data_IF_877420658315
#
_entry.id   IF_877420658315
#
_cell.length_a   1.000
_cell.length_b   1.000
_cell.length_c   1.000
_cell.angle_alpha   90.00
_cell.angle_beta   90.00
_cell.angle_gamma   90.00
#
_symmetry.space_group_name_H-M   'P 1'
#
loop_
_entity.id
_entity.type
_entity.pdbx_description
1 polymer ?
#
# COMPACT_ATOMS: atom_id res chain seq x y z
N UNK A 1 13.68 50.35 -12.52
CA UNK A 1 14.83 50.85 -11.89
C UNK A 1 14.68 50.54 -10.00
N UNK A 2 15.78 50.33 -9.86
CA UNK A 2 16.05 50.45 -8.05
C UNK A 2 15.15 49.34 -7.26
N UNK A 3 16.28 48.33 -6.71
CA UNK A 3 16.57 47.88 -5.45
C UNK A 3 15.73 47.79 -4.51
N UNK A 4 15.77 46.86 -3.51
CA UNK A 4 17.50 46.11 -2.59
C UNK A 4 16.99 45.02 -1.87
N UNK A 5 18.29 43.91 -2.27
CA UNK A 5 18.52 43.02 -1.24
C UNK A 5 18.71 43.23 -0.19
N UNK A 6 18.00 42.45 1.13
CA UNK A 6 18.50 42.34 2.48
C UNK A 6 18.87 41.12 2.75
N UNK A 7 20.04 41.11 2.98
CA UNK A 7 20.30 40.14 3.78
C UNK A 7 20.41 39.76 5.17
N UNK A 8 19.93 38.88 5.59
CA UNK A 8 19.77 38.92 7.75
C UNK A 8 21.10 37.13 7.74
N UNK A 9 21.97 37.51 8.05
CA UNK A 9 23.17 36.69 8.48
C UNK A 9 23.06 36.16 10.43
N UNK A 10 22.73 35.33 11.10
CA UNK A 10 22.91 35.03 12.30
C UNK A 10 21.88 33.65 12.44
N UNK A 11 23.18 32.45 12.47
CA UNK A 11 24.13 32.64 13.55
C UNK A 11 23.12 32.01 15.51
N UNK A 12 23.21 30.57 15.02
CA UNK A 12 23.03 30.13 16.56
C UNK A 12 23.55 29.04 16.72
N UNK A 13 24.74 28.71 17.03
CA UNK A 13 25.78 27.74 17.77
C UNK A 13 24.57 27.06 18.80
N UNK A 14 23.95 26.15 18.89
CA UNK A 14 23.42 25.64 20.19
C UNK A 14 24.63 24.61 20.78
N UNK A 15 25.07 25.01 21.61
CA UNK A 15 25.60 23.99 22.80
C UNK A 15 25.48 22.65 23.28
N UNK A 16 27.07 21.91 23.44
CA UNK A 16 27.10 20.61 23.62
C UNK A 16 27.17 20.86 25.37
N UNK A 17 26.29 19.61 25.71
CA UNK A 17 26.14 20.06 27.23
C UNK A 17 26.71 18.30 27.72
N UNK A 18 27.85 18.12 27.65
CA UNK A 18 28.60 16.48 29.03
C UNK A 18 28.30 17.29 30.34
N UNK A 19 27.32 16.68 31.10
CA UNK A 19 27.82 16.77 32.27
C UNK A 19 27.96 15.40 32.65
N UNK A 20 29.22 15.13 33.21
CA UNK A 20 29.54 13.91 34.35
C UNK A 20 29.81 14.01 35.30
N UNK A 21 28.55 13.32 36.20
CA UNK A 21 29.13 13.15 37.83
C UNK A 21 28.23 12.48 38.67
N UNK A 22 28.08 11.49 39.57
CA UNK A 22 28.88 10.33 40.05
C UNK A 22 28.69 9.76 41.56
N UNK A 23 28.38 8.42 41.77
CA UNK A 23 27.90 7.42 42.43
C UNK A 23 27.23 7.88 43.64
N UNK A 24 26.19 6.57 43.69
CA UNK A 24 25.53 5.81 44.78
C UNK A 24 25.64 4.81 44.70
N UNK A 25 26.13 3.73 45.35
CA UNK A 25 26.08 2.36 45.58
C UNK A 25 25.21 1.44 45.66
N UNK A 26 24.98 0.42 44.69
CA UNK A 26 24.15 -1.12 45.22
C UNK A 26 24.93 -2.11 44.14
N UNK A 27 25.15 -2.99 44.68
CA UNK A 27 25.70 -3.96 44.19
C UNK A 27 24.92 -5.34 44.30
N UNK A 28 23.81 -6.20 42.98
CA UNK A 28 24.16 -7.46 43.27
C UNK A 28 24.48 -7.70 41.52
N UNK A 29 24.87 -8.69 41.05
CA UNK A 29 24.79 -9.20 39.44
C UNK A 29 23.83 -10.55 39.10
N UNK A 30 23.47 -10.17 38.12
CA UNK A 30 22.78 -11.10 36.95
C UNK A 30 22.33 -10.47 35.72
N UNK A 31 23.41 -11.40 35.12
CA UNK A 31 23.40 -11.55 33.75
C UNK A 31 21.95 -11.88 32.89
N UNK A 32 21.67 -10.97 32.08
CA UNK A 32 20.55 -11.06 31.32
C UNK A 32 21.07 -10.57 29.78
N UNK A 33 21.76 -11.48 28.57
CA UNK A 33 21.70 -11.33 27.65
C UNK A 33 20.23 -11.57 27.18
N UNK A 34 20.32 -10.86 25.55
CA UNK A 34 19.66 -11.53 24.73
C UNK A 34 17.50 -10.92 25.10
N UNK A 35 16.84 -10.10 24.72
CA UNK A 35 16.85 -10.09 23.02
C UNK A 35 16.82 -8.84 22.65
N UNK A 36 16.49 -8.15 21.73
CA UNK A 36 16.09 -6.95 21.32
C UNK A 36 14.76 -7.43 21.07
N UNK A 37 13.45 -6.76 21.78
CA UNK A 37 12.37 -7.36 21.43
C UNK A 37 12.21 -7.13 19.36
N UNK A 38 11.97 -8.32 19.03
CA UNK A 38 11.94 -8.08 17.55
C UNK A 38 10.32 -6.84 17.29
N UNK A 39 10.96 -5.65 17.02
CA UNK A 39 9.72 -4.38 16.12
C UNK A 39 10.18 -5.67 15.16
N UNK A 40 8.76 -6.25 14.71
CA UNK A 40 7.91 -6.77 13.49
C UNK A 40 7.53 -5.54 12.79
N UNK A 41 8.89 -4.47 11.84
CA UNK A 41 9.16 -3.46 11.12
C UNK A 41 8.18 -4.80 9.77
N UNK A 42 6.93 -4.41 9.88
CA UNK A 42 6.06 -4.25 8.76
C UNK A 42 6.61 -3.43 7.67
N UNK A 43 7.69 -3.55 7.23
CA UNK A 43 8.19 -2.62 6.07
C UNK A 43 7.53 -2.76 4.92
N UNK A 44 6.38 -3.10 4.55
CA UNK A 44 5.92 -3.33 3.05
C UNK A 44 5.16 -1.97 2.42
N UNK A 45 5.43 -1.24 2.99
CA UNK A 45 4.86 -0.05 2.08
C UNK A 45 5.64 1.39 2.46
N UNK A 46 6.64 1.44 2.81
CA UNK A 46 7.33 3.10 3.41
C UNK A 46 7.78 3.45 2.11
N UNK A 47 7.07 3.98 1.95
CA UNK A 47 7.95 4.85 0.47
C UNK A 47 7.10 4.77 -1.17
N UNK A 48 6.70 4.00 -1.12
CA UNK A 48 6.05 3.53 -2.64
C UNK A 48 5.34 5.01 -3.01
N UNK A 49 5.61 5.24 -4.50
CA UNK A 49 4.67 6.26 -4.73
C UNK A 49 5.37 6.75 -6.49
N UNK A 50 3.67 7.00 -6.79
CA UNK A 50 3.99 7.16 -8.65
C UNK A 50 2.77 8.44 -8.81
N UNK A 51 3.18 8.86 -9.68
CA UNK A 51 2.82 10.34 -10.53
C UNK A 51 2.18 9.64 -11.47
N UNK A 52 0.68 9.89 -12.37
CA UNK A 52 0.20 9.19 -12.78
C UNK A 52 -0.52 9.96 -14.04
N UNK A 53 -1.14 10.02 -15.09
CA UNK A 53 -2.15 10.86 -15.51
C UNK A 53 -3.04 11.42 -14.94
N UNK A 54 -3.68 10.70 -14.07
CA UNK A 54 -4.91 11.30 -13.47
C UNK A 54 -5.00 11.74 -11.91
N UNK A 55 -3.59 11.03 -11.29
CA UNK A 55 -3.18 11.63 -9.92
C UNK A 55 -1.99 11.70 -9.73
N UNK A 56 -1.21 11.87 -8.48
CA UNK A 56 -0.64 10.86 -7.65
C UNK A 56 -0.92 10.07 -6.59
N UNK A 57 -0.43 9.21 -6.28
CA UNK A 57 -0.48 8.21 -5.54
C UNK A 57 0.59 7.74 -4.42
N UNK A 58 0.25 7.72 -3.38
CA UNK A 58 1.04 7.23 -2.04
C UNK A 58 0.52 6.54 -1.50
N UNK A 59 1.15 5.31 -1.48
CA UNK A 59 1.14 3.63 -0.94
C UNK A 59 1.38 3.46 0.68
N UNK A 60 0.28 3.25 1.18
CA UNK A 60 0.44 3.20 2.87
C UNK A 60 0.40 1.95 3.43
N UNK A 61 -0.12 0.55 2.55
CA UNK A 61 -0.07 -0.61 2.94
C UNK A 61 -0.45 -1.31 1.89
N UNK A 62 -0.29 -3.11 1.80
CA UNK A 62 -1.06 -3.55 1.14
C UNK A 62 -1.17 -4.65 1.64
N UNK A 63 -2.60 -5.19 1.84
CA UNK A 63 -2.59 -6.56 3.25
C UNK A 63 -3.23 -7.02 2.32
N UNK A 64 -3.19 -8.31 2.23
CA UNK A 64 -3.87 -10.24 1.43
C UNK A 64 -4.97 -10.24 2.53
N UNK A 65 -6.22 -10.16 1.79
CA UNK A 65 -7.49 -9.88 2.43
C UNK A 65 -8.16 -11.35 1.51
N UNK A 66 -9.55 -11.52 2.50
CA UNK A 66 -10.35 -12.97 1.83
C UNK A 66 -11.79 -12.08 1.65
N UNK A 67 -12.04 -12.15 -0.07
CA UNK A 67 -13.36 -12.01 -0.77
C UNK A 67 -14.36 -12.33 -0.75
N UNK A 68 -15.55 -12.48 -0.49
CA UNK A 68 -16.32 -13.46 -0.61
C UNK A 68 -16.91 -13.48 -2.26
N UNK A 69 -17.19 -14.73 -2.83
CA UNK A 69 -17.23 -15.06 -4.03
C UNK A 69 -18.09 -16.22 -4.23
N UNK A 70 -18.52 -16.44 -5.31
CA UNK A 70 -19.36 -17.45 -5.88
C UNK A 70 -18.72 -18.49 -7.03
N UNK A 71 -18.62 -19.55 -6.56
CA UNK A 71 -17.74 -20.98 -7.30
C UNK A 71 -18.72 -21.10 -8.65
N UNK A 72 -18.37 -21.87 -9.33
CA UNK A 72 -19.20 -22.17 -10.36
C UNK A 72 -20.36 -23.07 -10.11
N UNK A 73 -20.41 -23.85 -9.23
CA UNK A 73 -21.53 -24.40 -8.47
C UNK A 73 -23.04 -23.88 -8.44
N UNK A 74 -22.25 -22.35 -7.68
CA UNK A 74 -22.75 -21.33 -7.14
C UNK A 74 -22.93 -21.06 -4.99
N UNK A 75 -21.73 -22.36 -4.93
CA UNK A 75 -22.02 -22.37 -3.31
C UNK A 75 -20.77 -20.81 -3.52
N UNK A 76 -20.94 -20.30 -1.42
CA UNK A 76 -20.42 -19.34 -1.41
C UNK A 76 -19.29 -20.05 -0.91
N UNK A 77 -18.03 -19.44 -1.39
CA UNK A 77 -16.81 -19.57 -1.55
C UNK A 77 -15.53 -18.47 -0.97
N UNK A 78 -14.28 -18.04 -0.52
CA UNK A 78 -13.77 -17.04 -0.83
C UNK A 78 -12.76 -16.99 -1.05
N UNK A 79 -12.48 -15.94 -2.17
CA UNK A 79 -11.30 -15.72 -2.61
C UNK A 79 -9.72 -15.32 -2.28
N UNK A 80 -8.92 -15.31 -2.31
CA UNK A 80 -7.70 -14.10 -2.17
C UNK A 80 -7.20 -12.85 -2.48
N UNK A 81 -7.91 -11.53 -2.20
CA UNK A 81 -6.98 -10.43 -3.09
C UNK A 81 -6.23 -10.05 -2.04
N UNK A 82 -5.75 -9.07 -2.58
CA UNK A 82 -4.74 -7.19 -1.90
C UNK A 82 -5.31 -6.88 -1.46
N UNK A 83 -5.90 -5.72 -0.66
CA UNK A 83 -6.26 -4.77 -0.64
C UNK A 83 -4.79 -3.77 -0.45
N UNK A 84 -5.59 -2.54 -1.43
CA UNK A 84 -4.13 -1.18 -1.21
C UNK A 84 -4.57 -0.17 -1.02
N UNK A 85 -4.11 0.32 -0.15
CA UNK A 85 -4.17 1.79 0.59
C UNK A 85 -3.08 2.49 0.01
N UNK A 86 -3.72 3.94 -0.17
CA UNK A 86 -3.19 4.71 -0.62
C UNK A 86 -3.70 6.24 -0.74
N UNK A 87 -2.81 6.75 -0.32
CA UNK A 87 -3.35 8.28 -0.50
C UNK A 87 -3.15 9.39 -2.13
N UNK A 88 -4.38 9.53 -2.44
CA UNK A 88 -4.81 10.08 -3.77
C UNK A 88 -4.84 11.47 -4.36
N UNK A 89 -3.83 12.44 -4.30
CA UNK A 89 -3.74 13.28 -4.99
C UNK A 89 -5.02 13.82 -6.55
N UNK A 90 -5.14 14.55 -6.77
CA UNK A 90 -5.96 14.68 -8.03
C UNK A 90 -5.62 15.96 -8.97
N UNK A 91 -4.64 15.32 -9.44
CA UNK A 91 -4.24 16.32 -10.61
C UNK A 91 -4.44 16.65 -11.71
N UNK A 92 -5.82 16.03 -12.27
CA UNK A 92 -6.51 16.03 -13.11
C UNK A 92 -7.30 17.34 -13.01
N UNK A 93 -7.66 17.70 -14.36
CA UNK A 93 -8.81 18.98 -14.72
C UNK A 93 -10.30 19.08 -14.19
N UNK A 94 -10.34 17.75 -13.56
CA UNK A 94 -11.93 17.11 -13.49
C UNK A 94 -11.61 16.84 -11.99
N UNK A 95 -12.99 16.53 -11.58
CA UNK A 95 -13.60 15.96 -10.23
C UNK A 95 -13.11 14.30 -10.87
N UNK A 96 -12.10 13.40 -10.21
CA UNK A 96 -12.47 11.84 -10.42
C UNK A 96 -12.61 11.31 -9.13
N UNK A 97 -13.26 9.67 -9.15
CA UNK A 97 -12.80 8.99 -8.12
C UNK A 97 -11.79 8.16 -8.29
N UNK A 98 -10.41 8.27 -6.56
CA UNK A 98 -9.94 7.68 -6.79
C UNK A 98 -10.08 6.00 -7.03
N UNK A 99 -10.57 5.28 -7.02
CA UNK A 99 -10.90 4.10 -8.00
C UNK A 99 -10.86 4.18 -9.78
N UNK A 100 -11.57 4.93 -10.11
CA UNK A 100 -11.22 5.45 -11.70
C UNK A 100 -10.22 5.76 -12.05
N UNK A 101 -9.57 6.59 -10.85
CA UNK A 101 -8.16 7.28 -11.38
C UNK A 101 -7.29 6.08 -11.36
N UNK A 102 -6.92 4.91 -10.28
CA UNK A 102 -6.38 4.45 -10.24
C UNK A 102 -6.78 2.87 -11.49
N UNK A 103 -7.93 2.69 -12.01
CA UNK A 103 -7.80 2.07 -12.65
C UNK A 103 -7.13 2.38 -14.12
N UNK A 104 -7.17 3.53 -14.18
CA UNK A 104 -6.44 4.33 -16.15
C UNK A 104 -5.21 4.44 -15.64
N UNK A 105 -4.35 4.54 -14.61
CA UNK A 105 -2.92 4.73 -14.28
C UNK A 105 -2.12 3.32 -13.86
N UNK A 106 -2.73 2.27 -12.93
CA UNK A 106 -2.63 1.45 -12.45
C UNK A 106 -2.97 0.18 -12.92
N UNK A 107 -2.17 -1.21 -12.67
CA UNK A 107 -2.61 -1.79 -12.20
C UNK A 107 -1.96 -2.73 -11.24
N UNK A 108 -3.28 -3.83 -10.80
CA UNK A 108 -2.10 -4.67 -10.06
C UNK A 108 -2.28 -6.44 -10.80
N UNK A 109 -0.99 -6.73 -11.07
CA UNK A 109 -0.90 -7.84 -11.61
C UNK A 109 -0.22 -8.86 -10.87
N UNK A 110 -0.74 -10.42 -11.51
CA UNK A 110 0.71 -11.16 -10.68
C UNK A 110 1.59 -12.02 -12.55
N UNK A 111 2.61 -11.97 -12.20
CA UNK A 111 3.68 -12.47 -13.45
C UNK A 111 3.69 -13.84 -12.86
N UNK A 112 3.59 -14.79 -14.66
CA UNK A 112 3.82 -15.75 -14.63
C UNK A 112 5.17 -16.20 -15.52
N UNK A 113 5.65 -17.19 -15.49
CA UNK A 113 6.48 -17.82 -16.57
C UNK A 113 6.02 -17.68 -17.83
N UNK A 114 4.75 -17.59 -18.47
CA UNK A 114 4.07 -17.08 -19.29
C UNK A 114 3.67 -15.43 -19.52
N UNK A 115 3.85 -15.20 -18.85
CA UNK A 115 3.42 -13.34 -19.04
C UNK A 115 2.53 -13.38 -17.92
N UNK A 116 2.33 -11.85 -17.62
CA UNK A 116 1.25 -11.50 -17.03
C UNK A 116 -0.34 -11.65 -17.07
N UNK A 117 -0.77 -11.98 -15.19
CA UNK A 117 -1.96 -12.60 -14.89
C UNK A 117 -2.78 -11.47 -15.10
N UNK A 118 -3.92 -10.95 -15.40
CA UNK A 118 -4.50 -10.02 -15.04
C UNK A 118 -5.71 -10.61 -13.58
N UNK A 119 -5.78 -9.56 -12.89
CA UNK A 119 -6.25 -9.56 -11.63
C UNK A 119 -8.08 -8.59 -12.06
N UNK A 120 -8.94 -8.92 -11.51
CA UNK A 120 -9.95 -8.51 -11.42
C UNK A 120 -10.07 -7.43 -9.96
N UNK A 121 -11.03 -6.39 -9.91
CA UNK A 121 -11.22 -5.35 -9.29
C UNK A 121 -12.31 -5.92 -7.62
N UNK A 122 -11.74 -6.08 -6.87
CA UNK A 122 -13.16 -6.63 -5.78
C UNK A 122 -13.47 -5.51 -4.80
N UNK A 123 -12.69 -4.02 -4.83
CA UNK A 123 -13.15 -3.04 -4.33
C UNK A 123 -14.67 -2.77 -3.33
N UNK A 124 -15.26 -3.25 -4.26
CA UNK A 124 -16.50 -3.45 -3.64
C UNK A 124 -17.11 -4.31 -2.58
N UNK A 125 -16.33 -5.82 -3.24
CA UNK A 125 -16.79 -6.61 -2.04
C UNK A 125 -16.15 -6.63 -0.94
N UNK A 126 -14.95 -5.90 -0.09
CA UNK A 126 -14.82 -5.75 1.00
C UNK A 126 -15.76 -5.34 1.81
N UNK A 127 -15.39 -5.90 2.73
CA UNK A 127 -16.72 -5.70 4.42
C UNK A 127 -17.09 -4.23 4.46
N UNK A 128 -18.21 -4.19 4.59
CA UNK A 128 -18.70 -2.98 4.76
C UNK A 128 -18.43 -2.63 6.64
N UNK A 129 -18.29 -3.51 7.52
CA UNK A 129 -17.46 -2.90 8.36
C UNK A 129 -16.45 -3.48 9.01
N UNK A 130 -15.66 -3.60 8.03
CA UNK A 130 -14.40 -4.31 7.85
C UNK A 130 -13.36 -3.00 8.24
N UNK A 131 -12.19 -2.94 8.43
CA UNK A 131 -10.78 -2.07 8.90
C UNK A 131 -10.99 -1.22 7.25
N UNK A 132 -11.39 -1.44 6.02
CA UNK A 132 -11.04 -0.76 4.61
C UNK A 132 -12.67 -0.16 4.49
N UNK A 133 -13.16 0.02 5.33
CA UNK A 133 -14.87 0.92 5.55
C UNK A 133 -14.27 1.89 4.94
N UNK A 134 -14.14 2.64 5.50
CA UNK A 134 -13.96 4.38 5.08
C UNK A 134 -12.68 4.49 3.88
N UNK A 135 -11.76 3.67 3.80
CA UNK A 135 -11.32 4.05 2.32
C UNK A 135 -11.91 3.19 1.32
N UNK A 136 -13.07 2.22 1.26
CA UNK A 136 -13.72 1.64 0.25
C UNK A 136 -15.07 2.54 0.10
N UNK A 137 -15.37 3.63 0.89
CA UNK A 137 -16.61 4.44 0.92
C UNK A 137 -15.80 5.38 0.08
N UNK A 138 -14.61 6.40 0.28
CA UNK A 138 -13.71 6.82 -0.43
C UNK A 138 -12.91 6.56 -1.67
N UNK A 139 -12.92 5.49 -1.92
CA UNK A 139 -12.75 5.30 -3.61
C UNK A 139 -13.68 5.34 -4.22
N UNK A 140 -14.84 5.53 -4.15
CA UNK A 140 -15.94 6.22 -4.76
C UNK A 140 -16.65 7.31 -4.70
N UNK A 141 -16.06 7.97 -3.60
CA UNK A 141 -16.21 9.88 -3.63
C UNK A 141 -15.49 10.52 -4.93
N UNK A 142 -16.09 11.38 -5.30
CA UNK A 142 -15.51 12.40 -6.12
C UNK A 142 -14.40 13.08 -5.38
N UNK A 143 -13.19 13.31 -5.56
CA UNK A 143 -12.10 13.97 -5.45
C UNK A 143 -12.36 15.10 -6.68
N UNK A 144 -12.11 16.69 -6.22
CA UNK A 144 -11.94 17.69 -6.74
C UNK A 144 -10.40 18.22 -7.07
N UNK A 145 -9.99 18.97 -8.19
CA UNK A 145 -8.73 18.57 -8.81
C UNK A 145 -7.81 19.44 -7.85
N UNK A 146 -7.08 19.24 -7.38
CA UNK A 146 -5.79 19.39 -6.31
C UNK A 146 -6.16 19.16 -4.66
N UNK A 147 -7.28 18.55 -4.63
CA UNK A 147 -7.78 18.09 -3.39
C UNK A 147 -7.35 16.33 -3.26
N UNK A 148 -6.86 15.84 -2.17
CA UNK A 148 -6.68 14.47 -1.77
C UNK A 148 -7.60 13.71 -1.04
N UNK A 149 -7.57 12.34 -1.32
CA UNK A 149 -8.32 11.21 -0.35
C UNK A 149 -7.72 9.70 -0.13
N UNK A 150 -7.62 9.69 1.34
CA UNK A 150 -7.22 8.64 1.20
C UNK A 150 -8.17 6.90 0.85
N UNK A 151 -7.95 6.26 0.11
CA UNK A 151 -8.79 5.12 -0.31
C UNK A 151 -8.59 3.99 -0.45
N UNK A 152 -9.01 2.74 -0.75
CA UNK A 152 -9.05 1.37 -0.83
C UNK A 152 -8.92 1.13 -1.76
N UNK A 153 -8.43 -0.05 -2.69
CA UNK A 153 -8.79 -1.03 -3.72
C UNK A 153 -7.87 -2.05 -4.07
N UNK A 154 -8.96 -2.98 -4.03
CA UNK A 154 -8.85 -4.44 -3.98
C UNK A 154 -8.73 -5.32 -5.44
N UNK A 155 -7.66 -6.16 -5.37
CA UNK A 155 -6.98 -7.27 -6.93
C UNK A 155 -7.15 -8.59 -6.52
N UNK A 156 -7.81 -9.35 -6.95
CA UNK A 156 -7.52 -10.61 -7.15
C UNK A 156 -8.33 -11.29 -8.08
N UNK A 157 -8.72 -12.48 -8.46
CA UNK A 157 -8.21 -13.57 -7.21
C UNK A 157 -6.38 -13.39 -7.36
N UNK A 158 -5.62 -13.87 -6.04
CA UNK A 158 -4.43 -14.14 -6.10
C UNK A 158 -3.78 -15.49 -5.86
N UNK A 159 -2.60 -16.04 -7.04
CA UNK A 159 -2.18 -17.48 -6.76
C UNK A 159 -1.43 -17.15 -5.67
N UNK A 160 -0.79 -17.79 -4.61
CA UNK A 160 0.19 -17.66 -3.73
C UNK A 160 1.48 -18.07 -4.28
N UNK A 161 1.53 -19.05 -5.73
CA UNK A 161 2.55 -19.15 -6.18
C UNK A 161 2.84 -18.36 -7.12
N UNK A 162 2.34 -17.24 -7.39
CA UNK A 162 2.89 -16.18 -8.32
C UNK A 162 3.05 -14.47 -7.36
N UNK A 163 4.28 -13.93 -7.96
CA UNK A 163 4.70 -12.82 -7.79
C UNK A 163 3.77 -11.40 -8.26
N UNK A 164 2.91 -10.92 -6.92
CA UNK A 164 2.34 -9.89 -7.28
C UNK A 164 2.81 -8.36 -7.16
N UNK A 165 2.47 -7.65 -8.91
CA UNK A 165 3.17 -6.54 -8.96
C UNK A 165 1.81 -5.43 -9.20
N UNK A 166 2.36 -4.13 -8.47
CA UNK A 166 2.12 -2.84 -8.64
C UNK A 166 2.76 -2.27 -10.15
N UNK A 167 1.68 -1.83 -10.91
CA UNK A 167 2.43 -1.80 -12.33
C UNK A 167 2.11 -0.27 -12.94
N UNK A 168 2.15 0.51 -13.53
CA UNK A 168 1.81 1.70 -14.30
C UNK A 168 1.52 0.87 -15.53
N UNK A 169 0.25 1.73 -15.91
CA UNK A 169 -0.56 1.63 -17.25
C UNK A 169 0.62 2.55 -18.48
N UNK A 170 0.95 1.51 -19.39
CA UNK A 170 1.26 2.55 -20.41
C UNK A 170 0.43 3.39 -21.66
N UNK A 171 0.55 4.73 -21.34
CA UNK A 171 -0.20 5.66 -22.03
C UNK A 171 0.36 5.80 -23.27
N UNK A 172 0.14 5.94 -24.74
CA UNK A 172 0.14 5.85 -25.63
C UNK A 172 0.38 7.25 -26.31
N UNK A 173 -0.66 8.42 -25.55
CA UNK A 173 -0.56 9.50 -25.74
C UNK A 173 0.03 10.57 -25.09
N UNK A 174 0.34 10.12 -23.84
CA UNK A 174 1.42 10.78 -22.45
C UNK A 174 2.61 10.23 -22.17
N UNK A 175 3.37 10.61 -22.04
CA UNK A 175 4.72 9.88 -21.78
C UNK A 175 4.42 10.14 -19.71
N UNK A 176 3.75 9.02 -19.36
CA UNK A 176 4.43 8.63 -17.47
C UNK A 176 5.44 7.96 -17.56
N UNK A 177 5.78 8.20 -16.45
CA UNK A 177 6.79 7.38 -15.45
C UNK A 177 6.79 6.16 -15.80
N UNK A 178 7.66 4.98 -16.03
CA UNK A 178 7.21 3.81 -15.73
C UNK A 178 7.32 3.08 -14.29
N UNK A 179 6.40 2.46 -13.83
CA UNK A 179 6.33 1.64 -12.31
C UNK A 179 6.44 0.06 -12.64
N UNK A 180 7.00 -0.82 -12.02
CA UNK A 180 7.28 -1.73 -11.89
C UNK A 180 7.42 -1.98 -10.11
N UNK A 181 6.56 -2.72 -8.90
CA UNK A 181 7.39 -3.08 -7.75
C UNK A 181 6.13 -3.98 -7.60
N UNK A 182 7.24 -5.54 -6.84
CA UNK A 182 6.85 -6.39 -6.48
C UNK A 182 6.48 -6.26 -4.80
N UNK A 183 5.23 -6.34 -4.79
CA UNK A 183 4.25 -6.47 -3.63
C UNK A 183 4.50 -7.62 -2.58
N UNK A 184 5.29 -7.49 -1.94
CA UNK A 184 5.50 -8.70 -0.82
C UNK A 184 4.12 -9.00 0.14
N UNK A 185 3.51 -10.33 -0.43
CA UNK A 185 2.13 -10.50 0.03
C UNK A 185 2.40 -12.26 0.76
N UNK A 186 2.25 -12.14 2.11
CA UNK A 186 2.38 -13.26 2.88
C UNK A 186 0.77 -14.10 2.44
N UNK A 187 0.66 -14.72 1.36
CA UNK A 187 -0.52 -15.27 0.83
C UNK A 187 -0.76 -16.69 1.25
N UNK A 188 -1.92 -17.22 1.83
CA UNK A 188 -2.37 -18.29 2.37
C UNK A 188 -2.17 -19.63 1.12
N UNK A 189 -2.21 -21.12 1.46
CA UNK A 189 -1.60 -21.72 0.21
C UNK A 189 -3.00 -22.34 -0.40
N UNK A 190 -3.68 -22.54 -1.19
CA UNK A 190 -4.45 -22.63 -2.06
C UNK A 190 -4.76 -24.14 -1.60
N UNK A 191 -5.83 -23.86 -0.61
CA UNK A 191 -7.02 -25.39 0.26
C UNK A 191 -6.54 -26.59 -0.88
N UNK A 192 -5.74 -26.93 -0.87
CA UNK A 192 -6.39 -28.49 -1.33
C UNK A 192 -7.25 -28.66 -0.78
N UNK A 193 -8.36 -28.93 -1.86
CA UNK A 193 -9.70 -29.70 -1.41
C UNK A 193 -9.30 -31.12 -1.09
N UNK A 194 -9.56 -31.53 -0.24
CA UNK A 194 -9.68 -33.20 0.47
C UNK A 194 -10.60 -33.86 0.07
N UNK A 195 -10.41 -34.12 -1.61
CA UNK A 195 -12.00 -34.96 -2.00
C UNK A 195 -12.03 -36.11 -1.14
N UNK A 196 -12.18 -36.07 -0.12
CA UNK A 196 -13.40 -37.07 0.97
C UNK A 196 -13.51 -38.23 0.27
N UNK A 197 -12.93 -38.68 -0.60
CA UNK A 197 -13.51 -40.27 -0.70
C UNK A 197 -13.88 -41.25 0.13
N UNK A 198 -15.10 -41.09 0.69
CA UNK A 198 -15.74 -41.79 1.64
C UNK A 198 -15.97 -43.11 0.71
N UNK A 199 -15.43 -44.09 0.72
CA UNK A 199 -15.75 -45.79 -0.12
C UNK A 199 -17.29 -46.38 0.32
#
# INVERSE_FOLDING_TARGET
MQLKRTLFAGGLASMLLLAACNGESTEDAGTKEEQPAEETSDESSEGVSYSGVNGDYSFSNFTPVKVPAKDAEGNDTEIQAVAVEFEFENTSDRAATPSEAFSLDLAVRQVSEDGEAPTENYTMDLEDDGEFKDGKAASSELVEPGESATAVVAYGPLDPELATHLQARENPLEETESMDHEIELDLAPAEESEEDSEE
#
